data_IF_431583426960
#
_entry.id   IF_431583426960
#
_cell.length_a   1.000
_cell.length_b   1.000
_cell.length_c   1.000
_cell.angle_alpha   90.00
_cell.angle_beta   90.00
_cell.angle_gamma   90.00
#
_symmetry.space_group_name_H-M   'P 1'
#
loop_
_entity.id
_entity.type
_entity.pdbx_description
1 polymer ?
#
# COMPACT_ATOMS: atom_id res chain seq x y z
N UNK A 1 -34.52 29.01 -13.07
CA UNK A 1 -33.02 28.38 -13.54
C UNK A 1 -33.11 26.88 -14.28
N UNK A 2 -33.82 27.13 -15.51
CA UNK A 2 -34.28 26.18 -16.17
C UNK A 2 -33.16 26.27 -17.74
N UNK A 3 -33.05 27.62 -17.66
CA UNK A 3 -32.48 28.27 -19.03
C UNK A 3 -31.05 27.49 -19.23
N UNK A 4 -30.18 26.93 -18.03
CA UNK A 4 -28.64 26.74 -17.84
C UNK A 4 -29.04 25.07 -18.56
N UNK A 5 -29.86 24.46 -18.81
CA UNK A 5 -30.19 23.47 -19.73
C UNK A 5 -30.61 23.04 -21.10
N UNK A 6 -30.48 24.52 -21.62
CA UNK A 6 -30.69 25.12 -23.04
C UNK A 6 -29.20 25.08 -23.42
N UNK A 7 -28.26 25.69 -22.31
CA UNK A 7 -26.74 25.59 -23.61
C UNK A 7 -26.15 24.48 -22.83
N UNK A 8 -26.18 23.52 -22.13
CA UNK A 8 -25.65 22.32 -21.66
C UNK A 8 -26.39 21.15 -22.20
N UNK A 9 -26.22 20.76 -22.84
CA UNK A 9 -26.96 19.33 -24.01
C UNK A 9 -27.16 18.77 -21.85
N UNK A 10 -28.39 18.09 -21.52
CA UNK A 10 -29.16 17.52 -20.77
C UNK A 10 -28.00 15.89 -20.67
N UNK A 11 -27.07 15.25 -22.00
CA UNK A 11 -27.00 13.84 -22.23
C UNK A 11 -25.69 13.75 -21.27
N UNK A 12 -25.00 15.13 -22.12
CA UNK A 12 -23.45 15.17 -22.25
C UNK A 12 -23.04 15.57 -21.10
N UNK A 13 -24.11 16.29 -19.53
CA UNK A 13 -23.29 17.25 -18.28
C UNK A 13 -23.79 15.63 -17.52
N UNK A 14 -24.39 14.72 -17.71
CA UNK A 14 -24.85 13.68 -16.98
C UNK A 14 -23.91 12.63 -17.25
N UNK A 15 -23.28 12.41 -18.18
CA UNK A 15 -22.01 11.58 -18.44
C UNK A 15 -21.09 12.06 -17.92
N UNK A 16 -20.46 13.48 -18.10
CA UNK A 16 -19.44 14.12 -18.24
C UNK A 16 -19.45 13.98 -16.16
N UNK A 17 -20.19 14.60 -15.65
CA UNK A 17 -20.19 14.13 -13.80
C UNK A 17 -20.17 12.97 -13.25
N UNK A 18 -20.94 11.99 -14.23
CA UNK A 18 -20.63 10.37 -13.89
C UNK A 18 -19.00 9.99 -13.96
N UNK A 19 -18.83 10.19 -14.98
CA UNK A 19 -17.37 9.75 -15.54
C UNK A 19 -16.30 10.64 -14.71
N UNK A 20 -16.81 11.73 -14.48
CA UNK A 20 -16.03 12.52 -13.65
C UNK A 20 -15.41 11.99 -12.05
N UNK A 21 -16.78 11.51 -11.14
CA UNK A 21 -17.17 11.26 -10.20
C UNK A 21 -16.46 9.31 -10.23
N UNK A 22 -16.47 8.90 -11.12
CA UNK A 22 -16.28 7.58 -11.42
C UNK A 22 -14.57 7.59 -11.51
N UNK A 23 -14.15 8.37 -12.32
CA UNK A 23 -12.23 8.52 -12.82
C UNK A 23 -12.15 9.01 -11.06
N UNK A 24 -12.77 10.30 -10.70
CA UNK A 24 -12.17 10.51 -9.37
C UNK A 24 -11.93 9.39 -8.31
N UNK A 25 -13.56 8.48 -8.25
CA UNK A 25 -13.35 7.53 -7.41
C UNK A 25 -12.36 6.39 -7.19
N UNK A 26 -11.88 5.82 -8.72
CA UNK A 26 -10.70 5.06 -9.23
C UNK A 26 -9.38 5.73 -8.41
N UNK A 27 -9.10 6.68 -9.11
CA UNK A 27 -8.28 7.23 -8.55
C UNK A 27 -7.41 7.53 -7.30
N UNK A 28 -8.81 7.57 -6.29
CA UNK A 28 -8.64 7.47 -5.26
C UNK A 28 -8.13 6.28 -4.49
N UNK A 29 -9.26 4.93 -5.12
CA UNK A 29 -9.35 4.10 -4.50
C UNK A 29 -7.92 2.89 -5.17
N UNK A 30 -7.00 3.52 -6.04
CA UNK A 30 -5.84 3.20 -6.98
C UNK A 30 -5.07 3.74 -5.79
N UNK A 31 -4.79 5.28 -5.04
CA UNK A 31 -3.53 6.01 -4.18
C UNK A 31 -3.94 4.85 -2.93
N UNK A 32 -5.01 4.69 -2.63
CA UNK A 32 -4.97 3.89 -1.05
C UNK A 32 -4.38 2.19 -1.17
N UNK A 33 -4.81 1.65 -2.61
CA UNK A 33 -4.52 -0.01 -3.08
C UNK A 33 -2.94 0.30 -3.28
N UNK A 34 -2.29 1.33 -3.84
CA UNK A 34 -0.49 1.48 -4.02
C UNK A 34 -0.24 1.47 -2.65
N UNK A 35 -0.58 1.89 -2.07
CA UNK A 35 -0.15 2.49 -0.15
C UNK A 35 -0.09 1.14 0.39
N UNK A 36 1.50 0.57 0.68
CA UNK A 36 1.59 -0.37 2.17
C UNK A 36 0.53 -0.98 3.24
N UNK A 37 0.15 0.17 3.71
CA UNK A 37 -0.50 0.46 4.92
C UNK A 37 -1.97 0.36 4.45
N UNK A 38 -2.42 0.58 3.42
CA UNK A 38 -4.19 0.67 2.85
C UNK A 38 -4.42 0.02 2.12
N UNK A 39 -3.71 -0.65 1.62
CA UNK A 39 -3.76 -1.99 0.43
C UNK A 39 -4.57 -2.93 1.13
N UNK A 40 -6.00 -3.00 1.12
CA UNK A 40 -6.26 -4.07 1.33
C UNK A 40 -6.93 -5.33 0.73
N UNK A 41 -5.83 -5.43 -0.33
CA UNK A 41 -5.87 -6.68 -0.91
C UNK A 41 -4.55 -7.41 -0.42
N UNK A 42 -3.32 -6.72 -0.45
CA UNK A 42 -2.05 -7.58 -0.05
C UNK A 42 -2.54 -7.78 1.58
N UNK A 43 -3.42 -7.08 2.52
CA UNK A 43 -3.60 -7.40 3.79
C UNK A 43 -2.52 -6.62 4.22
N UNK A 44 -2.47 -6.40 5.66
CA UNK A 44 -1.85 -5.41 6.37
C UNK A 44 -0.37 -6.15 5.92
N UNK A 45 0.62 -5.30 5.65
CA UNK A 45 2.37 -5.92 5.70
C UNK A 45 2.22 -5.86 7.56
N UNK A 46 1.54 -7.55 7.51
CA UNK A 46 2.70 -8.29 8.69
C UNK A 46 3.79 -8.15 7.48
N UNK A 47 4.50 -7.20 7.57
CA UNK A 47 6.43 -7.61 6.97
C UNK A 47 6.83 -8.74 8.18
N UNK A 48 6.70 -10.30 7.17
CA UNK A 48 6.64 -10.81 8.11
C UNK A 48 7.56 -10.87 8.92
N UNK A 49 7.82 -11.04 10.38
CA UNK A 49 8.74 -10.42 11.22
C UNK A 49 9.70 -11.44 11.37
N UNK A 50 10.40 -10.89 10.76
CA UNK A 50 11.88 -11.29 9.89
C UNK A 50 12.33 -12.59 10.88
N UNK A 51 11.62 -13.61 10.11
CA UNK A 51 11.52 -14.99 10.80
C UNK A 51 13.45 -15.04 11.24
N UNK A 52 13.25 -14.70 13.06
CA UNK A 52 14.94 -15.09 13.20
C UNK A 52 14.86 -16.11 12.92
N UNK A 53 16.04 -16.47 11.51
CA UNK A 53 16.81 -17.21 11.72
C UNK A 53 18.33 -16.16 12.19
N UNK A 54 18.21 -15.96 13.39
CA UNK A 54 19.12 -16.08 14.00
C UNK A 54 20.24 -17.43 14.00
N UNK A 55 20.96 -17.95 13.54
CA UNK A 55 21.50 -19.21 13.91
C UNK A 55 22.16 -18.87 14.74
N UNK A 56 21.49 -19.90 16.10
CA UNK A 56 22.02 -19.65 17.26
C UNK A 56 23.10 -20.73 16.94
N UNK A 57 23.99 -20.86 16.80
CA UNK A 57 25.60 -20.98 16.52
C UNK A 57 25.68 -21.18 17.86
N UNK A 58 25.61 -21.74 18.65
CA UNK A 58 25.88 -21.90 20.16
C UNK A 58 26.95 -21.37 20.99
N UNK A 59 27.10 -20.79 22.17
CA UNK A 59 28.02 -20.38 23.02
C UNK A 59 28.61 -21.29 24.05
N UNK A 60 29.54 -21.73 23.71
CA UNK A 60 30.51 -22.79 24.21
C UNK A 60 31.54 -23.00 23.47
N UNK A 61 33.05 -22.34 23.62
CA UNK A 61 34.80 -23.16 23.56
C UNK A 61 35.65 -21.86 24.14
N UNK A 62 35.08 -21.27 24.84
CA UNK A 62 36.29 -20.41 26.23
C UNK A 62 36.50 -21.78 27.28
N UNK A 63 37.76 -21.95 27.24
CA UNK A 63 38.78 -20.82 27.81
C UNK A 63 40.63 -21.86 27.69
N UNK A 64 41.35 -21.59 27.64
CA UNK A 64 43.00 -21.75 28.51
C UNK A 64 43.77 -22.17 27.27
N UNK A 65 44.65 -21.66 26.64
CA UNK A 65 45.98 -22.19 26.22
C UNK A 65 46.47 -20.49 26.05
N UNK A 66 47.21 -20.42 27.28
CA UNK A 66 48.68 -19.66 27.43
C UNK A 66 49.74 -20.15 27.39
N UNK A 67 50.95 -19.93 27.53
CA UNK A 67 51.76 -19.09 26.47
C UNK A 67 52.88 -19.83 25.77
N UNK A 68 53.65 -18.71 25.16
CA UNK A 68 54.87 -19.22 24.41
C UNK A 68 55.35 -19.72 23.07
N UNK A 69 55.72 -18.68 22.29
CA UNK A 69 57.36 -18.37 21.69
C UNK A 69 57.89 -17.29 21.02
#
# INVERSE_FOLDING_TARGET
MWRLWLIFDPRRTLVALAIFLFVLALLIHFILLSTDRFNWIEGPAVAPAAAVAAPAAAPAAAPAAAPAS
#
